data_IF_558867758968
#
_entry.id   IF_558867758968
#
_cell.length_a   1.000
_cell.length_b   1.000
_cell.length_c   1.000
_cell.angle_alpha   90.00
_cell.angle_beta   90.00
_cell.angle_gamma   90.00
#
_symmetry.space_group_name_H-M   'P 1'
#
loop_
_entity.id
_entity.type
_entity.pdbx_description
1 polymer ?
#
# COMPACT_ATOMS: atom_id res chain seq x y z
N UNK A 1 -16.00 17.73 -2.09
CA UNK A 1 -14.32 18.18 -1.96
C UNK A 1 -13.89 18.66 -3.06
N UNK A 2 -15.01 19.92 -3.33
CA UNK A 2 -14.52 20.40 -4.49
C UNK A 2 -12.90 20.90 -4.84
N UNK A 3 -11.91 20.40 -5.51
CA UNK A 3 -11.27 21.13 -6.06
C UNK A 3 -11.07 21.33 -7.38
N UNK A 4 -9.38 22.19 -8.01
CA UNK A 4 -9.61 21.86 -9.21
C UNK A 4 -8.61 20.60 -9.79
N UNK A 5 -7.97 20.93 -10.73
CA UNK A 5 -6.65 19.85 -11.61
C UNK A 5 -5.45 20.20 -10.57
N UNK A 6 -4.94 19.03 -10.51
CA UNK A 6 -2.94 18.77 -9.91
C UNK A 6 -3.33 19.06 -8.29
N UNK A 7 -4.51 18.67 -7.89
CA UNK A 7 -4.60 18.37 -6.39
C UNK A 7 -4.13 17.45 -5.42
N UNK A 8 -4.34 16.74 -4.71
CA UNK A 8 -3.68 15.12 -4.25
C UNK A 8 -4.92 14.33 -4.68
N UNK A 9 -5.97 15.23 -4.45
CA UNK A 9 -7.51 14.20 -4.29
C UNK A 9 -7.54 13.61 -5.91
N UNK A 10 -6.91 14.06 -6.78
CA UNK A 10 -6.90 14.10 -8.33
C UNK A 10 -6.22 12.86 -9.27
N UNK A 11 -5.19 12.58 -8.11
CA UNK A 11 -3.94 11.91 -8.08
C UNK A 11 -3.91 10.42 -8.00
N UNK A 12 -4.63 9.41 -9.08
CA UNK A 12 -4.12 8.08 -9.69
C UNK A 12 -3.01 7.27 -8.63
N UNK A 13 -3.37 6.57 -8.20
CA UNK A 13 -2.37 5.96 -7.55
C UNK A 13 -1.12 5.04 -8.70
N UNK A 14 -1.11 4.68 -9.96
CA UNK A 14 -0.24 4.86 -10.86
C UNK A 14 0.50 5.53 -11.25
N UNK A 15 -0.37 6.94 -11.59
CA UNK A 15 0.59 7.80 -11.74
C UNK A 15 1.44 8.47 -10.58
N UNK A 16 1.08 8.19 -9.10
CA UNK A 16 1.66 8.62 -7.84
C UNK A 16 2.82 7.83 -7.96
N UNK A 17 2.94 6.23 -8.16
CA UNK A 17 3.63 5.50 -8.23
C UNK A 17 5.11 5.90 -9.24
N UNK A 18 4.17 6.29 -10.35
CA UNK A 18 5.28 6.92 -11.76
C UNK A 18 6.14 8.06 -11.32
N UNK A 19 5.91 8.53 -10.18
CA UNK A 19 6.14 10.04 -9.91
C UNK A 19 7.54 9.58 -8.81
N UNK A 20 7.79 8.40 -8.43
CA UNK A 20 8.29 8.08 -7.48
C UNK A 20 9.49 7.21 -8.73
N UNK A 21 11.12 7.97 -8.20
CA UNK A 21 12.09 7.42 -9.00
C UNK A 21 12.71 6.03 -8.62
N UNK A 22 12.59 5.85 -7.76
CA UNK A 22 13.37 4.59 -6.60
C UNK A 22 13.42 3.50 -8.15
N UNK A 23 12.33 2.56 -8.54
CA UNK A 23 12.51 1.26 -9.40
C UNK A 23 13.77 2.24 -10.34
N UNK A 24 13.75 3.02 -10.96
CA UNK A 24 15.10 3.57 -12.01
C UNK A 24 16.11 3.62 -11.63
N UNK A 25 16.56 4.01 -10.27
CA UNK A 25 17.66 4.05 -9.66
C UNK A 25 18.35 2.37 -8.79
N UNK A 26 17.25 1.68 -8.29
CA UNK A 26 17.62 0.82 -7.86
C UNK A 26 16.67 -0.27 -8.21
N UNK A 27 16.89 -1.01 -9.58
CA UNK A 27 16.01 -1.54 -10.03
C UNK A 27 16.15 -3.57 -9.72
N UNK A 28 16.97 -3.41 -9.41
CA UNK A 28 17.09 -4.75 -8.63
C UNK A 28 16.80 -4.78 -7.14
N UNK A 29 16.17 -3.65 -6.82
CA UNK A 29 15.62 -3.60 -5.09
C UNK A 29 13.84 -3.36 -5.18
N UNK A 30 13.29 -4.38 -4.90
CA UNK A 30 11.78 -4.48 -5.52
C UNK A 30 11.23 -4.12 -4.32
N UNK A 31 11.69 -4.17 -2.90
CA UNK A 31 11.22 -4.33 -1.55
C UNK A 31 11.80 -2.17 -1.54
N UNK A 32 12.40 -2.09 -2.13
CA UNK A 32 12.74 -0.85 -1.68
C UNK A 32 12.27 0.62 -2.48
N UNK A 33 11.69 -0.32 -3.58
CA UNK A 33 10.71 0.44 -4.38
C UNK A 33 9.77 0.76 -4.45
N UNK A 34 9.29 -0.36 -3.88
CA UNK A 34 7.83 -0.77 -3.24
C UNK A 34 7.44 0.50 -2.02
N UNK A 35 8.66 0.42 -1.21
CA UNK A 35 8.13 0.98 -0.11
C UNK A 35 8.54 3.15 0.09
N UNK A 36 9.45 2.90 -0.69
CA UNK A 36 9.37 4.29 -1.07
C UNK A 36 8.25 4.97 -1.74
N UNK A 37 7.14 4.28 -2.75
CA UNK A 37 6.12 4.36 -2.92
C UNK A 37 5.37 4.49 -1.73
N UNK A 38 5.31 3.98 -0.89
CA UNK A 38 4.82 3.65 0.53
C UNK A 38 5.30 5.00 1.22
N UNK A 39 6.64 5.48 1.00
CA UNK A 39 6.82 6.56 2.06
C UNK A 39 6.45 8.34 1.55
N UNK A 40 6.44 8.34 0.32
CA UNK A 40 5.75 9.39 -0.57
C UNK A 40 4.32 9.59 -0.68
N UNK A 41 3.86 8.64 -0.48
CA UNK A 41 2.38 8.23 -0.92
C UNK A 41 1.80 8.45 0.43
N UNK A 42 2.27 8.15 1.97
CA UNK A 42 1.87 8.76 2.98
C UNK A 42 2.39 9.91 3.40
N UNK A 43 2.96 10.16 3.09
CA UNK A 43 3.39 12.20 3.17
C UNK A 43 2.17 12.41 2.60
N UNK A 44 2.34 12.51 1.26
CA UNK A 44 1.34 13.48 0.73
C UNK A 44 -0.06 12.95 0.67
N UNK A 45 -0.69 11.63 0.90
CA UNK A 45 -2.17 11.43 1.21
C UNK A 45 -2.56 11.39 2.50
N UNK A 46 -1.93 10.74 3.36
CA UNK A 46 -2.51 11.16 4.78
C UNK A 46 -2.05 12.97 5.65
N UNK A 47 -0.70 12.90 5.49
CA UNK A 47 -0.18 14.39 5.93
C UNK A 47 -0.97 15.70 5.37
N UNK A 48 -0.29 15.44 4.20
CA UNK A 48 -1.33 16.85 3.24
C UNK A 48 -2.58 16.62 2.83
N UNK A 49 -2.60 15.73 2.25
CA UNK A 49 -4.40 16.18 1.51
C UNK A 49 -5.13 15.44 2.91
N UNK A 50 -4.97 14.24 3.40
CA UNK A 50 -6.32 14.04 4.24
C UNK A 50 -6.00 14.91 5.75
N UNK A 51 -4.79 15.00 5.79
CA UNK A 51 -4.60 15.39 7.15
C UNK A 51 -4.79 17.05 7.74
N UNK A 52 -4.31 17.71 5.89
CA UNK A 52 -4.84 19.34 6.07
C UNK A 52 -5.89 19.82 5.13
N UNK A 53 -5.46 19.30 3.85
CA UNK A 53 -6.67 19.84 3.00
C UNK A 53 -8.22 19.29 3.19
N UNK A 54 -8.42 18.12 3.87
CA UNK A 54 -9.83 17.17 4.12
C UNK A 54 -10.22 17.41 5.99
N UNK A 55 -9.37 18.29 6.41
CA UNK A 55 -9.46 18.28 7.84
C UNK A 55 -8.70 19.27 8.14
N UNK A 56 -7.39 18.96 8.60
CA UNK A 56 -7.10 20.41 9.52
C UNK A 56 -6.38 20.13 10.95
N UNK A 57 -5.33 21.25 11.52
CA UNK A 57 -5.20 21.33 12.74
C UNK A 57 -3.88 20.38 13.60
N UNK A 58 -3.80 19.68 14.43
CA UNK A 58 -2.61 18.63 14.48
C UNK A 58 -1.97 17.69 13.36
N UNK A 59 -3.16 17.39 12.60
CA UNK A 59 -2.92 16.67 11.62
C UNK A 59 -2.53 15.07 11.85
N UNK A 60 -2.19 14.53 10.67
CA UNK A 60 -1.96 12.94 10.71
C UNK A 60 -0.50 12.50 10.86
N UNK A 61 0.39 13.12 11.68
CA UNK A 61 1.51 12.70 11.00
C UNK A 61 1.98 11.21 11.78
N UNK A 62 1.76 10.73 12.41
CA UNK A 62 2.01 9.46 13.10
C UNK A 62 1.13 8.66 12.38
N UNK A 63 -0.10 8.83 11.80
CA UNK A 63 -0.60 7.79 10.59
C UNK A 63 0.16 7.33 10.06
N UNK A 64 0.99 8.50 8.89
CA UNK A 64 2.14 8.30 8.23
C UNK A 64 3.24 7.81 8.40
N UNK A 65 3.93 8.33 9.34
CA UNK A 65 5.20 7.74 10.08
C UNK A 65 5.49 6.16 10.28
N UNK A 66 4.08 5.77 10.26
CA UNK A 66 4.07 3.89 10.76
C UNK A 66 4.69 3.53 9.70
N UNK A 67 4.30 3.80 8.22
CA UNK A 67 4.58 3.43 7.19
C UNK A 67 6.06 3.80 6.85
N UNK A 68 6.72 4.36 6.90
CA UNK A 68 8.46 4.65 6.60
C UNK A 68 9.14 5.42 7.90
N UNK A 69 8.80 4.84 8.92
CA UNK A 69 10.00 4.71 10.09
C UNK A 69 10.03 3.61 10.77
N UNK A 70 11.03 3.42 11.46
CA UNK A 70 11.39 2.58 12.60
C UNK A 70 11.75 0.54 11.77
N UNK A 71 11.91 1.23 10.30
CA UNK A 71 11.82 0.14 9.73
C UNK A 71 11.16 -1.07 9.82
N UNK A 72 10.27 -1.06 10.38
CA UNK A 72 8.98 -2.05 10.85
C UNK A 72 8.29 -2.60 9.48
N UNK A 73 7.91 -1.76 8.30
CA UNK A 73 7.25 -2.41 7.48
C UNK A 73 8.12 -2.83 6.64
N UNK A 74 9.58 -2.30 6.34
CA UNK A 74 10.42 -3.13 5.78
C UNK A 74 10.72 -4.62 5.99
N UNK A 75 11.04 -4.41 7.36
CA UNK A 75 11.00 -6.06 7.83
C UNK A 75 9.87 -6.79 7.60
N UNK A 76 8.62 -6.50 7.59
CA UNK A 76 7.39 -7.40 7.30
C UNK A 76 7.25 -7.95 5.55
N UNK A 77 8.27 -6.56 4.98
CA UNK A 77 7.39 -6.71 3.45
C UNK A 77 8.89 -7.93 3.29
N UNK A 78 10.50 -7.63 3.85
CA UNK A 78 11.30 -8.51 4.02
C UNK A 78 10.97 -10.00 4.03
N UNK A 79 10.60 -10.18 4.84
CA UNK A 79 9.91 -11.35 5.14
C UNK A 79 9.43 -12.09 3.86
N UNK A 80 8.38 -11.40 3.39
CA UNK A 80 7.45 -12.01 2.73
C UNK A 80 7.69 -12.17 1.40
N UNK A 81 8.91 -11.08 0.73
CA UNK A 81 9.24 -11.45 -0.27
C UNK A 81 10.40 -13.04 0.00
N UNK A 82 11.40 -12.64 1.11
CA UNK A 82 11.86 -13.93 1.58
C UNK A 82 11.01 -15.78 1.50
N UNK A 83 9.48 -15.32 2.01
CA UNK A 83 8.74 -16.81 1.74
C UNK A 83 8.39 -16.47 0.29
N UNK A 84 7.51 -15.54 -0.54
CA UNK A 84 7.77 -15.86 -1.56
C UNK A 84 8.82 -16.47 -3.01
N UNK A 85 10.06 -16.63 -2.67
CA UNK A 85 10.98 -16.70 -2.78
C UNK A 85 10.81 -18.50 -2.86
N UNK A 86 10.99 -18.84 -1.25
CA UNK A 86 11.13 -19.95 -0.87
C UNK A 86 9.92 -20.85 -1.45
N UNK A 87 8.89 -20.53 -1.31
CA UNK A 87 7.20 -21.29 -1.68
C UNK A 87 6.70 -20.93 -3.29
N UNK A 88 6.54 -19.95 -3.68
CA UNK A 88 6.33 -19.25 -4.67
C UNK A 88 7.25 -19.10 -6.35
N UNK A 89 8.50 -19.48 -5.95
CA UNK A 89 9.65 -19.69 -7.12
C UNK A 89 9.95 -17.69 -7.06
N UNK A 90 9.55 -16.83 -5.99
CA UNK A 90 9.95 -15.91 -6.29
C UNK A 90 9.00 -14.72 -6.79
N UNK A 91 9.77 -13.29 -7.09
CA UNK A 91 8.88 -12.40 -7.67
C UNK A 91 8.50 -12.59 -8.86
N UNK A 92 7.41 -12.20 -9.65
CA UNK A 92 6.60 -12.39 -10.70
C UNK A 92 6.20 -14.07 -11.08
N UNK A 93 6.89 -14.61 -9.63
CA UNK A 93 6.40 -16.10 -10.75
C UNK A 93 4.94 -16.98 -10.12
N UNK A 94 4.15 -16.56 -9.57
CA UNK A 94 3.19 -17.08 -8.80
C UNK A 94 1.90 -16.65 -9.80
N UNK A 95 0.99 -17.55 -9.98
CA UNK A 95 0.14 -16.92 -10.47
C UNK A 95 -1.33 -16.58 -9.42
N UNK A 96 -2.18 -15.09 -10.51
CA UNK A 96 -3.10 -14.24 -9.57
C UNK A 96 -4.35 -14.79 -9.12
N UNK A 97 -4.09 -16.02 -8.04
CA UNK A 97 -5.20 -16.90 -7.74
C UNK A 97 -5.84 -16.93 -6.77
N UNK A 98 -6.66 -17.04 -5.59
CA UNK A 98 -7.18 -16.28 -5.09
C UNK A 98 -6.20 -17.81 -3.83
N UNK A 99 -6.56 -19.10 -3.62
CA UNK A 99 -5.48 -19.91 -2.92
C UNK A 99 -3.93 -18.89 -3.03
N UNK A 100 -3.29 -18.35 -4.32
CA UNK A 100 -1.86 -17.75 -3.88
C UNK A 100 -2.55 -16.33 -2.63
N UNK A 101 -3.01 -15.75 -2.98
CA UNK A 101 -3.53 -14.72 -2.21
C UNK A 101 -3.76 -15.21 -1.10
N UNK A 102 -4.38 -16.39 -0.55
CA UNK A 102 -4.97 -16.81 0.95
C UNK A 102 -3.57 -16.91 1.48
N UNK A 103 -2.26 -17.96 0.79
CA UNK A 103 -1.48 -18.41 1.51
C UNK A 103 -0.47 -16.93 1.75
N UNK A 104 -0.06 -15.90 1.28
CA UNK A 104 0.82 -15.27 1.13
C UNK A 104 0.41 -13.37 1.82
N UNK A 105 -1.15 -13.71 2.08
CA UNK A 105 -1.52 -12.51 2.65
C UNK A 105 -1.60 -13.41 4.32
N UNK A 106 -1.70 -14.54 4.24
CA UNK A 106 -2.25 -15.04 5.81
C UNK A 106 -0.87 -15.43 6.24
N UNK A 107 0.16 -15.82 5.83
CA UNK A 107 1.69 -16.29 6.31
C UNK A 107 2.28 -14.42 6.79
N UNK A 108 2.10 -13.97 5.76
CA UNK A 108 2.73 -12.04 6.09
C UNK A 108 2.20 -11.31 7.23
N UNK A 109 0.85 -11.51 7.16
CA UNK A 109 -0.16 -10.67 8.15
C UNK A 109 0.13 -11.34 9.61
N UNK A 110 0.37 -13.12 9.50
CA UNK A 110 0.57 -12.68 10.73
C UNK A 110 2.13 -13.41 11.01
N UNK A 111 3.27 -13.20 10.40
CA UNK A 111 4.30 -12.80 10.49
C UNK A 111 4.01 -11.57 11.55
N UNK A 112 4.03 -10.35 11.03
CA UNK A 112 4.07 -9.62 11.34
C UNK A 112 2.76 -9.13 13.04
N UNK A 113 1.82 -9.49 12.62
CA UNK A 113 1.40 -9.70 14.13
C UNK A 113 2.02 -10.69 15.04
N UNK A 114 2.79 -11.42 14.94
CA UNK A 114 3.84 -11.94 15.88
C UNK A 114 4.51 -11.00 16.27
N UNK A 115 5.04 -10.01 15.32
CA UNK A 115 6.44 -9.53 15.68
C UNK A 115 5.87 -8.34 16.67
N UNK A 116 4.53 -8.09 16.70
CA UNK A 116 3.56 -7.05 17.32
C UNK A 116 3.23 -7.75 18.76
N UNK A 117 3.73 -8.84 18.96
CA UNK A 117 3.10 -9.80 20.26
C UNK A 117 4.28 -9.67 20.79
N UNK A 118 5.19 -10.16 20.61
CA UNK A 118 7.00 -10.87 20.86
C UNK A 118 7.99 -9.71 20.91
N UNK A 119 7.60 -8.06 20.31
CA UNK A 119 8.12 -7.33 20.66
C UNK A 119 7.80 -6.02 21.31
N UNK A 120 6.95 -6.21 22.42
CA UNK A 120 6.09 -4.84 22.79
C UNK A 120 6.75 -3.17 22.78
N UNK A 121 7.76 -3.13 22.42
CA UNK A 121 8.25 -1.72 21.68
C UNK A 121 7.93 -1.48 20.59
N UNK A 122 7.87 -2.80 19.59
CA UNK A 122 7.11 -2.45 18.00
C UNK A 122 5.32 -1.92 18.32
N UNK A 123 4.86 -2.48 19.25
CA UNK A 123 3.97 -2.43 19.64
C UNK A 123 3.39 -0.97 20.47
N UNK A 124 4.24 -0.58 21.02
CA UNK A 124 4.73 0.53 21.71
C UNK A 124 5.04 2.09 20.80
N UNK A 125 5.91 1.62 19.66
CA UNK A 125 5.87 2.93 18.66
C UNK A 125 5.09 2.84 17.74
N UNK A 126 4.23 1.68 17.22
CA UNK A 126 2.52 1.86 16.57
C UNK A 126 1.54 1.58 17.66
N UNK A 127 1.25 2.60 18.44
CA UNK A 127 0.73 2.40 19.82
C UNK A 127 -1.10 2.33 19.35
N UNK A 128 -0.92 2.96 17.77
CA UNK A 128 -2.93 3.08 17.59
C UNK A 128 -2.84 1.74 16.54
N UNK A 129 -3.76 1.54 16.86
CA UNK A 129 -4.57 0.42 15.72
C UNK A 129 -4.52 0.32 14.32
N UNK A 130 -4.95 1.78 13.66
CA UNK A 130 -4.52 1.97 12.52
C UNK A 130 -2.74 1.79 12.06
N UNK A 131 -2.43 2.46 12.51
CA UNK A 131 -0.90 2.27 12.45
C UNK A 131 -0.42 0.81 12.01
N UNK A 132 -1.05 -0.09 13.07
CA UNK A 132 -0.46 -1.60 12.73
C UNK A 132 -1.09 -2.19 11.48
N UNK A 133 -2.22 -1.58 11.44
CA UNK A 133 -3.09 -2.18 10.31
C UNK A 133 -2.76 -1.79 8.93
N UNK A 134 -2.42 -1.15 9.01
CA UNK A 134 -2.42 -0.15 7.40
C UNK A 134 -0.59 -1.04 7.53
N UNK A 135 0.42 -0.90 8.47
CA UNK A 135 1.61 -2.02 8.01
C UNK A 135 1.80 -3.11 7.73
N UNK A 136 0.48 -3.64 8.62
CA UNK A 136 0.09 -5.23 8.39
C UNK A 136 -0.13 -5.63 6.97
N UNK A 137 -0.53 -5.17 6.71
CA UNK A 137 -1.54 -4.45 4.92
C UNK A 137 -0.80 -4.73 4.25
N UNK A 138 -0.10 -3.51 3.80
CA UNK A 138 0.58 -3.31 3.51
C UNK A 138 1.86 -4.07 3.00
N UNK A 139 2.46 -4.47 4.18
CA UNK A 139 3.54 -6.02 3.68
C UNK A 139 2.47 -7.19 2.72
N UNK A 140 1.67 -7.75 3.32
CA UNK A 140 0.56 -8.35 2.88
C UNK A 140 0.07 -8.15 1.26
N UNK A 141 0.02 -6.94 1.47
CA UNK A 141 -0.63 -6.57 -0.20
C UNK A 141 0.47 -6.71 -1.29
N UNK A 142 1.38 -6.00 -0.63
CA UNK A 142 2.56 -5.57 -1.44
C UNK A 142 3.27 -6.85 -1.91
N UNK A 143 3.51 -7.77 -1.08
CA UNK A 143 4.28 -9.20 -1.42
C UNK A 143 3.34 -10.17 -2.32
N UNK A 144 2.15 -10.09 -2.23
CA UNK A 144 1.67 -10.20 -2.90
C UNK A 144 1.09 -10.10 -4.47
N UNK A 145 1.41 -8.57 -4.42
CA UNK A 145 1.72 -8.16 -5.81
C UNK A 145 2.93 -8.46 -6.53
N UNK A 146 4.06 -8.76 -5.60
CA UNK A 146 5.53 -9.03 -5.93
C UNK A 146 5.55 -10.66 -6.68
N UNK A 147 4.82 -11.14 -5.75
CA UNK A 147 4.83 -12.92 -6.33
C UNK A 147 3.53 -12.80 -7.63
N UNK A 148 2.53 -12.01 -7.39
CA UNK A 148 1.91 -12.31 -8.50
C UNK A 148 2.04 -11.70 -10.33
N UNK A 149 2.28 -10.09 -9.59
CA UNK A 149 2.41 -9.06 -10.76
C UNK A 149 1.12 -8.53 -10.94
N UNK A 150 0.19 -8.88 -10.06
CA UNK A 150 -1.21 -8.29 -10.02
C UNK A 150 -1.44 -7.20 -8.80
N UNK A 151 -1.80 -5.84 -9.30
CA UNK A 151 -2.33 -5.43 -8.44
C UNK A 151 -3.44 -5.80 -7.90
N UNK A 152 -4.38 -5.75 -8.38
CA UNK A 152 -5.85 -6.71 -7.76
C UNK A 152 -6.07 -7.75 -7.11
N UNK A 153 -4.56 -8.94 -7.01
CA UNK A 153 -4.06 -9.77 -6.15
C UNK A 153 -3.83 -9.03 -5.00
N UNK A 154 -2.85 -8.43 -5.01
CA UNK A 154 -2.47 -7.36 -3.90
C UNK A 154 -3.17 -6.48 -3.05
N UNK A 155 -4.16 -5.95 -3.88
CA UNK A 155 -5.76 -5.82 -2.70
C UNK A 155 -6.23 -6.60 -2.21
N UNK A 156 -6.48 -7.54 -2.85
CA UNK A 156 -7.14 -9.08 -2.13
C UNK A 156 -6.30 -9.11 -0.78
N UNK A 157 -4.65 -9.44 -1.06
CA UNK A 157 -3.86 -9.43 0.37
C UNK A 157 -4.22 -8.54 1.31
N UNK A 158 -4.31 -7.18 0.56
CA UNK A 158 -4.55 -5.92 1.83
C UNK A 158 -5.83 -6.41 2.16
N UNK A 159 -7.02 -6.94 1.97
CA UNK A 159 -8.46 -6.51 2.76
C UNK A 159 -8.26 -8.42 3.10
N UNK A 160 -7.81 -9.16 3.15
CA UNK A 160 -7.05 -10.34 4.04
C UNK A 160 -6.87 -10.08 5.08
N UNK A 161 -5.73 -9.82 4.76
CA UNK A 161 -4.94 -9.02 6.12
C UNK A 161 -5.96 -8.41 7.44
N UNK A 162 -6.42 -7.02 6.73
CA UNK A 162 -7.00 -6.39 7.28
C UNK A 162 -8.36 -7.31 8.12
N UNK A 163 -8.56 -8.13 7.70
CA UNK A 163 -9.97 -9.34 8.00
C UNK A 163 -9.44 -10.47 9.14
N UNK A 164 -8.21 -10.77 8.75
CA UNK A 164 -7.62 -11.67 9.65
C UNK A 164 -7.32 -10.86 10.78
N UNK A 165 -6.49 -9.59 11.12
CA UNK A 165 -6.25 -8.59 11.85
C UNK A 165 -7.22 -8.79 12.53
N UNK A 166 -8.09 -7.96 12.36
CA UNK A 166 -9.71 -7.89 13.19
C UNK A 166 -10.00 -9.09 13.96
N UNK A 167 -10.20 -10.40 13.12
CA UNK A 167 -10.47 -11.66 14.36
C UNK A 167 -9.81 -11.85 14.97
N UNK A 168 -8.06 -11.52 14.97
CA UNK A 168 -7.13 -12.08 15.19
C UNK A 168 -6.65 -11.43 16.94
N UNK A 169 -7.52 -9.74 16.89
CA UNK A 169 -6.85 -9.09 18.04
C UNK A 169 -8.35 -8.09 18.42
N UNK A 170 -9.30 -9.06 17.80
CA UNK A 170 -10.79 -8.15 18.30
C UNK A 170 -10.59 -6.63 18.22
N UNK A 171 -9.98 -6.25 17.06
CA UNK A 171 -9.87 -4.78 16.81
C UNK A 171 -8.83 -4.50 15.77
N UNK A 172 -9.06 -3.12 15.06
CA UNK A 172 -8.10 -3.17 13.87
C UNK A 172 -7.85 -1.79 14.40
N UNK A 173 -9.04 -0.77 13.28
CA UNK A 173 -8.15 0.37 13.11
C UNK A 173 -9.29 1.40 14.35
N UNK A 174 -8.97 2.81 13.49
CA UNK A 174 -9.95 3.80 14.39
C UNK A 174 -11.33 4.10 14.04
N UNK A 175 -12.57 4.27 14.41
CA UNK A 175 -13.79 4.50 14.06
C UNK A 175 -14.16 4.77 12.48
N UNK A 176 -14.40 3.55 11.85
CA UNK A 176 -14.80 3.84 10.57
C UNK A 176 -13.83 3.52 9.43
N UNK A 177 -12.00 3.28 10.46
CA UNK A 177 -11.18 2.80 9.50
C UNK A 177 -11.36 1.75 8.40
N UNK A 178 -11.85 0.95 8.67
CA UNK A 178 -12.49 -0.70 7.59
C UNK A 178 -13.35 -0.13 7.05
N UNK A 179 -14.23 1.47 6.96
CA UNK A 179 -14.97 1.32 5.94
C UNK A 179 -14.23 0.70 4.28
N UNK A 180 -13.37 1.19 3.63
CA UNK A 180 -12.77 0.79 2.29
C UNK A 180 -12.62 -0.82 2.64
N UNK A 181 -12.45 -1.58 3.55
CA UNK A 181 -11.92 -2.76 4.08
C UNK A 181 -12.37 -3.58 4.01
N UNK A 182 -14.25 -3.54 4.87
CA UNK A 182 -15.46 -4.29 4.29
C UNK A 182 -15.81 -4.05 3.14
N UNK A 183 -15.90 -3.30 2.12
CA UNK A 183 -16.32 -2.98 1.23
C UNK A 183 -15.00 -3.74 0.20
N UNK A 184 -13.98 -3.52 0.51
CA UNK A 184 -12.89 -4.30 -0.57
C UNK A 184 -13.25 -5.76 -1.40
N UNK A 185 -13.12 -6.50 -0.23
CA UNK A 185 -13.39 -7.93 -1.04
C UNK A 185 -14.55 -7.87 -1.96
N UNK A 186 -15.56 -7.31 -1.83
CA UNK A 186 -16.59 -7.17 -2.86
C UNK A 186 -16.31 -6.07 -3.84
N UNK A 187 -15.73 -5.20 -4.29
CA UNK A 187 -14.87 -3.98 -5.04
C UNK A 187 -14.10 -4.67 -5.85
N UNK A 188 -13.00 -5.22 -5.12
CA UNK A 188 -12.04 -5.31 -5.95
C UNK A 188 -11.96 -6.06 -6.97
N UNK A 189 -12.90 -6.78 -7.21
CA UNK A 189 -13.18 -7.45 -8.73
C UNK A 189 -14.47 -7.21 -8.99
N UNK A 190 -15.13 -6.38 -8.71
CA UNK A 190 -16.24 -5.61 -9.05
C UNK A 190 -15.62 -4.94 -10.56
N UNK A 191 -17.31 -5.13 -11.68
CA UNK A 191 -17.09 -4.58 -12.52
C UNK A 191 -18.44 -3.34 -12.43
N UNK A 192 -18.98 -2.60 -11.56
CA UNK A 192 -20.05 -1.90 -11.64
C UNK A 192 -19.45 -0.48 -11.62
N UNK A 193 -20.32 0.67 -12.01
CA UNK A 193 -19.85 1.63 -12.24
C UNK A 193 -19.03 2.19 -11.61
N UNK A 194 -18.90 2.54 -10.40
CA UNK A 194 -18.62 3.20 -9.03
C UNK A 194 -17.64 2.24 -8.16
N UNK A 195 -17.41 0.76 -8.43
CA UNK A 195 -17.32 -0.26 -7.59
C UNK A 195 -16.03 -0.90 -8.28
N UNK A 196 -16.00 -0.86 -9.60
CA UNK A 196 -14.67 -1.69 -10.30
C UNK A 196 -13.34 -1.15 -10.63
N UNK A 197 -12.56 -1.16 -10.41
CA UNK A 197 -11.63 -0.38 -11.10
C UNK A 197 -10.67 -1.20 -10.82
N UNK A 198 -9.39 -0.59 -11.65
CA UNK A 198 -8.05 -1.82 -12.12
C UNK A 198 -6.95 -0.76 -10.61
N UNK A 199 -6.61 -1.16 -9.57
CA UNK A 199 -5.90 -0.58 -8.74
C UNK A 199 -4.75 0.59 -8.77
N UNK A 200 -4.05 0.35 -10.45
CA UNK A 200 -3.47 1.92 -10.85
C UNK A 200 -4.33 2.88 -10.74
N UNK A 201 -5.32 2.64 -11.79
CA UNK A 201 -6.58 3.46 -12.16
C UNK A 201 -7.38 4.29 -10.67
N UNK A 202 -7.31 3.84 -9.48
CA UNK A 202 -7.84 4.19 -8.02
C UNK A 202 -7.04 4.94 -7.80
N UNK A 203 -7.56 5.77 -6.79
CA UNK A 203 -6.75 7.20 -5.93
C UNK A 203 -7.59 7.43 -5.02
N UNK A 204 -7.39 8.35 -4.38
CA UNK A 204 -8.01 9.35 -3.38
C UNK A 204 -9.71 9.76 -3.64
N UNK A 205 -10.06 9.84 -4.81
CA UNK A 205 -11.63 9.75 -5.48
C UNK A 205 -11.96 8.43 -5.71
N UNK A 206 -11.76 7.30 -5.22
CA UNK A 206 -12.45 6.16 -5.70
C UNK A 206 -13.59 6.23 -4.55
N UNK A 207 -14.76 5.86 -4.42
CA UNK A 207 -15.87 6.26 -3.23
C UNK A 207 -15.31 5.83 -2.11
N UNK A 208 -14.90 4.62 -2.22
CA UNK A 208 -14.22 3.64 -0.76
C UNK A 208 -13.24 4.70 0.28
N UNK A 209 -12.53 5.12 -0.87
CA UNK A 209 -11.09 5.33 -0.59
C UNK A 209 -11.14 6.56 0.02
N UNK A 210 -11.93 7.93 -0.25
CA UNK A 210 -11.79 9.39 -0.13
C UNK A 210 -12.06 9.72 1.32
N UNK A 211 -11.87 9.21 2.19
CA UNK A 211 -12.01 9.30 3.38
C UNK A 211 -10.81 9.27 4.89
N UNK A 212 -10.37 7.99 4.96
CA UNK A 212 -9.28 6.93 5.52
C UNK A 212 -8.00 7.46 5.72
N UNK A 213 -7.40 7.54 6.41
CA UNK A 213 -5.94 7.55 6.41
C UNK A 213 -5.83 5.80 6.34
N UNK A 214 -3.94 5.68 6.63
CA UNK A 214 -3.63 4.53 6.22
C UNK A 214 -3.71 3.46 5.41
N UNK A 215 -3.89 3.94 4.33
CA UNK A 215 -4.45 3.27 2.99
C UNK A 215 -3.75 3.53 1.73
N UNK A 216 -3.92 5.14 1.30
CA UNK A 216 -3.53 5.59 0.07
C UNK A 216 -2.44 5.41 -0.40
N UNK A 217 -1.39 5.42 0.39
CA UNK A 217 -0.11 5.78 -0.08
C UNK A 217 0.15 4.37 -0.03
N UNK A 218 -0.54 3.31 0.60
CA UNK A 218 0.09 2.09 0.25
C UNK A 218 -0.83 1.34 -0.85
N UNK A 219 -1.85 1.58 -1.01
CA UNK A 219 -2.46 1.46 -2.49
C UNK A 219 -1.58 1.94 -3.74
N UNK A 220 -1.07 2.82 -3.16
CA UNK A 220 -0.14 3.22 -4.18
C UNK A 220 1.08 2.78 -5.04
N UNK A 221 1.91 2.18 -3.51
CA UNK A 221 2.93 0.62 -3.54
C UNK A 221 2.36 -0.47 -3.76
N UNK A 222 1.06 -0.87 -3.43
CA UNK A 222 0.62 -2.31 -4.07
C UNK A 222 0.52 -1.75 -5.91
N UNK A 223 -0.27 -1.23 -6.25
CA UNK A 223 0.06 -0.99 -7.66
C UNK A 223 1.21 -0.94 -8.56
N UNK A 224 2.18 0.23 -7.85
CA UNK A 224 3.57 -0.15 -8.27
C UNK A 224 4.43 -1.39 -7.88
N UNK A 225 4.01 -1.72 -6.95
CA UNK A 225 4.39 -3.64 -6.82
C UNK A 225 4.46 -4.70 -8.10
N UNK A 226 3.24 -4.69 -8.26
CA UNK A 226 2.86 -5.25 -9.12
C UNK A 226 3.71 -5.35 -10.78
N UNK A 227 4.20 -4.00 -11.35
CA UNK A 227 5.00 -3.49 -12.36
C UNK A 227 6.34 -3.20 -12.22
N UNK A 228 6.92 -3.05 -10.43
CA UNK A 228 7.83 -3.56 -10.44
C UNK A 228 8.17 -4.85 -10.41
N UNK A 229 7.87 -6.36 -9.71
CA UNK A 229 7.70 -7.86 -10.16
C UNK A 229 8.09 -8.27 -11.65
N UNK A 230 7.50 -7.02 -12.49
CA UNK A 230 7.45 -7.29 -13.83
C UNK A 230 8.96 -6.58 -14.50
N UNK A 231 9.66 -5.49 -13.81
CA UNK A 231 10.63 -5.01 -14.34
C UNK A 231 9.65 -4.01 -15.27
N UNK A 232 8.87 -3.36 -15.09
CA UNK A 232 8.04 -2.62 -16.22
C UNK A 232 9.13 -1.30 -15.91
N UNK A 233 9.19 -0.39 -16.80
CA UNK A 233 9.73 0.76 -16.78
C UNK A 233 8.80 1.93 -16.24
N UNK A 234 6.94 2.11 -15.63
CA UNK A 234 6.18 2.40 -15.37
C UNK A 234 5.03 1.82 -14.93
N UNK A 235 4.12 2.78 -13.99
CA UNK A 235 2.90 1.62 -13.66
C UNK A 235 2.07 2.05 -14.78
N UNK A 236 1.80 3.73 -14.56
CA UNK A 236 0.27 3.20 -15.18
C UNK A 236 0.50 4.96 -16.38
N UNK A 237 1.80 5.86 -16.43
CA UNK A 237 2.10 6.45 -17.85
C UNK A 237 3.41 6.86 -17.66
N UNK A 238 4.10 6.68 -19.25
CA UNK A 238 5.36 6.38 -19.66
C UNK A 238 5.89 8.40 -19.10
N UNK A 239 4.80 8.95 -19.22
CA UNK A 239 5.20 10.66 -19.51
C UNK A 239 5.19 10.68 -18.66
N UNK A 240 4.76 10.61 -17.21
CA UNK A 240 4.68 11.12 -16.22
C UNK A 240 6.19 10.76 -15.17
N UNK A 241 6.68 9.47 -15.64
CA UNK A 241 8.05 8.71 -14.91
C UNK A 241 9.06 9.30 -15.31
N UNK A 242 8.81 9.95 -16.99
CA UNK A 242 9.73 10.64 -17.39
C UNK A 242 9.92 11.84 -17.19
N UNK A 243 8.96 12.72 -16.88
CA UNK A 243 8.85 14.11 -16.47
C UNK A 243 9.34 14.33 -14.77
N UNK A 244 8.97 13.24 -14.12
CA UNK A 244 10.08 13.15 -12.28
C UNK A 244 11.21 12.70 -12.60
N UNK A 245 11.97 12.30 -13.93
CA UNK A 245 13.35 11.62 -14.25
C UNK A 245 13.98 12.87 -13.76
N UNK A 246 13.92 14.02 -13.58
CA UNK A 246 14.33 15.32 -14.02
C UNK A 246 15.34 15.48 -12.95
N UNK A 247 16.35 15.80 -12.56
CA UNK A 247 17.66 16.23 -11.26
C UNK A 247 17.51 17.68 -11.16
N UNK A 248 16.84 18.57 -12.19
CA UNK A 248 16.73 19.91 -11.62
C UNK A 248 15.40 20.08 -10.79
N UNK A 249 14.51 18.95 -11.17
CA UNK A 249 13.61 19.11 -9.55
C UNK A 249 13.92 19.44 -8.13
N UNK A 250 13.38 20.16 -7.19
CA UNK A 250 14.13 20.94 -5.74
C UNK A 250 13.39 19.71 -4.73
N UNK A 251 13.20 18.50 -5.15
CA UNK A 251 12.67 16.79 -4.36
C UNK A 251 13.47 16.09 -5.23
N UNK A 252 14.34 15.25 -4.91
CA UNK A 252 14.83 13.99 -4.92
C UNK A 252 14.03 13.04 -4.53
#
# INVERSE_FOLDING_TARGET
RARGPNEPGGIKFGHFADMVQSDRKYPNDPIRASLEIVAAGTMLFDQIWLGSYMSGGVGFTQYATAAYTDNILDDYTAYGVDYIKKKHGGIGKAKATQEIINDIATEVNLYGMEQYEEYPTALESHFGGSQRASVLAAASGITTALATANSNAGLNGWYLSMLMHKEGWSRLGFFGYDLQDQCGSANSMSIRPDEGLLGELRGPNFPNYAMNVGHQGEYAAIAGAAHIARQDAWTLSPLIKICFADPSLKFD
#
